data_IF_077971384976
#
_entry.id   IF_077971384976
#
_cell.length_a   1.000
_cell.length_b   1.000
_cell.length_c   1.000
_cell.angle_alpha   90.00
_cell.angle_beta   90.00
_cell.angle_gamma   90.00
#
_symmetry.space_group_name_H-M   'P 1'
#
loop_
_entity.id
_entity.type
_entity.pdbx_description
1 polymer ?
#
# COMPACT_ATOMS: atom_id res chain seq x y z
N UNK A 1 -9.67 -0.76 -8.12
CA UNK A 1 -10.42 -0.28 -8.97
C UNK A 1 -10.84 1.07 -8.82
N UNK A 2 -11.09 1.96 -10.28
CA UNK A 2 -11.07 3.57 -10.51
C UNK A 2 -12.27 3.77 -10.66
N UNK A 3 -12.98 4.63 -10.12
CA UNK A 3 -14.57 5.32 -10.50
C UNK A 3 -14.22 6.72 -10.53
N UNK A 4 -15.37 7.73 -10.75
CA UNK A 4 -15.40 9.16 -11.06
C UNK A 4 -14.84 9.82 -10.07
N UNK A 5 -15.27 9.38 -9.03
CA UNK A 5 -14.82 10.22 -7.52
C UNK A 5 -13.66 9.22 -6.49
N UNK A 6 -12.83 8.35 -7.01
CA UNK A 6 -12.39 7.08 -5.83
C UNK A 6 -11.04 6.08 -7.00
N UNK A 7 -9.88 6.29 -6.34
CA UNK A 7 -9.04 5.22 -7.28
C UNK A 7 -8.38 4.28 -5.92
N UNK A 8 -8.51 3.34 -6.27
CA UNK A 8 -6.65 2.93 -5.88
C UNK A 8 -5.66 2.60 -6.31
N UNK A 9 -4.82 3.37 -5.23
CA UNK A 9 -3.16 3.83 -5.55
C UNK A 9 -2.72 2.56 -5.39
N UNK A 10 -1.28 2.18 -6.08
CA UNK A 10 -0.69 0.59 -6.03
C UNK A 10 0.76 1.55 -6.39
N UNK A 11 1.81 1.48 -5.33
CA UNK A 11 2.82 2.46 -4.96
C UNK A 11 3.80 0.60 -4.78
N UNK A 12 5.05 0.71 -5.61
CA UNK A 12 6.10 0.17 -5.67
C UNK A 12 7.19 1.03 -4.58
N UNK A 13 7.21 1.02 -3.08
CA UNK A 13 8.07 1.60 -2.44
C UNK A 13 9.72 0.92 -1.94
N UNK A 14 10.60 1.38 -1.63
CA UNK A 14 12.31 0.94 -2.22
C UNK A 14 12.94 2.07 -1.48
N UNK A 15 13.83 1.11 -0.48
CA UNK A 15 14.68 1.90 0.68
C UNK A 15 16.40 3.10 0.08
N UNK A 16 15.35 3.73 -1.00
CA UNK A 16 16.07 4.56 -2.12
C UNK A 16 16.44 6.12 -1.88
N UNK A 17 17.06 6.70 -2.43
CA UNK A 17 16.53 8.37 -2.68
C UNK A 17 16.27 9.08 -1.19
N UNK A 18 14.74 9.24 -1.57
CA UNK A 18 14.02 10.04 -0.60
C UNK A 18 13.53 9.56 0.65
N UNK A 19 13.14 8.14 0.31
CA UNK A 19 12.77 6.99 0.55
C UNK A 19 13.83 5.64 1.36
N UNK A 20 14.92 6.48 1.96
CA UNK A 20 16.12 5.65 2.21
C UNK A 20 15.67 5.32 4.30
N UNK A 21 15.00 5.76 4.89
CA UNK A 21 15.00 5.67 6.16
C UNK A 21 13.02 4.77 6.02
N UNK A 22 12.23 3.95 5.25
CA UNK A 22 11.47 3.53 4.97
C UNK A 22 11.63 2.62 6.30
N UNK A 23 10.40 1.73 6.90
CA UNK A 23 10.67 0.88 7.56
C UNK A 23 10.15 -0.19 6.97
N UNK A 24 9.21 -0.64 5.77
CA UNK A 24 9.35 -1.86 4.98
C UNK A 24 9.44 -1.33 3.76
N UNK A 25 9.63 -1.96 2.93
CA UNK A 25 9.97 -2.06 1.24
C UNK A 25 8.83 -3.04 0.76
N UNK A 26 8.00 -2.52 -0.43
CA UNK A 26 7.10 -3.06 -0.97
C UNK A 26 6.52 -2.50 -1.72
N UNK A 27 4.62 -3.40 -2.17
CA UNK A 27 3.38 -2.35 -2.18
C UNK A 27 2.68 -2.10 -1.78
N UNK A 28 2.33 -0.48 -1.36
CA UNK A 28 1.40 -0.27 -0.82
C UNK A 28 0.20 0.19 -1.33
N UNK A 29 -0.59 0.22 -0.70
CA UNK A 29 -1.87 0.67 -1.48
C UNK A 29 -2.77 1.80 -0.46
N UNK A 30 -3.68 2.62 -1.67
CA UNK A 30 -3.73 3.86 -1.28
C UNK A 30 -5.41 3.75 -1.83
N UNK A 31 -6.34 4.60 -0.95
CA UNK A 31 -7.88 4.78 -1.05
C UNK A 31 -7.63 5.89 -1.81
N UNK A 32 -8.18 7.18 -2.34
CA UNK A 32 -8.31 8.09 -2.79
C UNK A 32 -9.81 8.47 -3.15
N UNK A 33 -9.84 9.54 -2.52
CA UNK A 33 -11.88 9.97 -2.83
C UNK A 33 -11.34 11.11 -2.58
N UNK A 34 -11.90 11.90 -4.06
CA UNK A 34 -12.05 13.29 -4.98
C UNK A 34 -13.20 14.01 -3.93
N UNK A 35 -14.26 13.28 -3.55
CA UNK A 35 -15.26 13.93 -2.55
C UNK A 35 -15.28 14.05 -1.10
N UNK A 36 -13.99 14.14 -0.68
CA UNK A 36 -13.83 14.14 0.54
C UNK A 36 -13.87 15.40 1.09
N UNK A 37 -14.39 15.82 1.63
CA UNK A 37 -14.59 17.14 2.41
C UNK A 37 -13.06 17.46 2.94
N UNK A 38 -13.00 18.95 2.61
CA UNK A 38 -12.00 19.43 3.00
C UNK A 38 -11.32 19.21 5.06
N UNK A 39 -10.40 18.80 5.18
CA UNK A 39 -9.98 18.57 6.39
C UNK A 39 -10.06 16.93 6.62
N UNK A 40 -10.71 15.72 5.70
CA UNK A 40 -11.21 14.58 5.93
C UNK A 40 -10.28 13.81 5.60
N UNK A 41 -9.18 13.90 4.62
CA UNK A 41 -8.29 12.97 4.38
C UNK A 41 -8.38 12.48 2.99
N UNK A 42 -8.47 12.86 1.86
CA UNK A 42 -8.61 12.51 0.95
C UNK A 42 -7.61 11.07 0.43
N UNK A 43 -6.50 10.97 1.28
CA UNK A 43 -5.67 9.87 0.55
C UNK A 43 -5.72 8.92 1.92
N UNK A 44 -6.18 7.96 1.91
CA UNK A 44 -5.87 6.75 3.20
C UNK A 44 -4.64 5.49 2.85
N UNK A 45 -3.96 5.23 3.53
CA UNK A 45 -3.23 3.94 3.51
C UNK A 45 -4.07 3.06 4.05
N UNK A 46 -4.00 1.73 3.34
CA UNK A 46 -4.55 0.84 3.70
C UNK A 46 -3.60 -0.37 4.33
N UNK A 47 -3.85 -0.53 5.55
CA UNK A 47 -3.32 -1.35 6.25
C UNK A 47 -3.85 -2.96 5.84
N UNK A 48 -2.48 -3.33 5.72
CA UNK A 48 -2.62 -5.11 4.92
C UNK A 48 -1.87 -6.19 5.65
N UNK A 49 -1.45 -5.26 7.17
CA UNK A 49 -0.98 -6.54 8.00
C UNK A 49 -1.58 -5.66 9.29
N UNK A 50 -2.76 -6.45 9.38
CA UNK A 50 -3.72 -5.71 10.59
C UNK A 50 -3.54 -6.87 11.59
N UNK A 51 -3.07 -5.64 13.20
CA UNK A 51 -2.55 -6.90 14.07
C UNK A 51 -0.82 -6.58 14.37
N UNK A 52 -0.14 -6.29 13.64
CA UNK A 52 1.23 -5.81 13.34
C UNK A 52 1.80 -4.41 13.47
N UNK A 53 2.73 -4.20 13.28
CA UNK A 53 3.37 -2.67 13.35
C UNK A 53 5.20 -2.66 13.23
N UNK A 54 5.30 -1.57 12.55
CA UNK A 54 7.07 -1.23 12.26
C UNK A 54 7.64 0.21 13.09
N UNK A 55 9.10 0.28 12.96
CA UNK A 55 9.26 1.05 13.66
C UNK A 55 8.62 2.08 14.92
N UNK A 56 8.70 1.14 15.95
CA UNK A 56 8.30 1.35 17.37
C UNK A 56 8.53 2.68 17.52
N UNK A 57 10.02 2.82 18.12
CA UNK A 57 10.85 3.47 18.12
C UNK A 57 11.03 5.22 17.31
N UNK A 58 10.07 5.09 16.09
CA UNK A 58 10.75 5.98 14.88
C UNK A 58 9.32 6.19 14.05
N UNK A 59 8.40 5.71 14.13
CA UNK A 59 7.06 5.69 13.21
C UNK A 59 6.31 6.45 14.50
N UNK A 60 5.56 7.78 13.74
CA UNK A 60 4.59 8.15 14.54
C UNK A 60 3.33 7.27 14.53
N UNK A 61 3.16 6.51 13.86
CA UNK A 61 1.95 5.63 13.80
C UNK A 61 2.44 3.85 13.30
N UNK A 62 3.03 3.30 14.61
CA UNK A 62 3.42 1.89 13.98
C UNK A 62 2.62 1.35 13.39
N UNK A 63 1.28 1.00 13.43
CA UNK A 63 0.63 -0.19 12.68
C UNK A 63 0.77 -0.03 11.32
N UNK A 64 0.96 1.28 10.55
CA UNK A 64 0.95 1.03 9.25
C UNK A 64 2.86 1.55 8.46
N UNK A 65 3.51 1.36 9.48
CA UNK A 65 5.05 1.59 9.43
C UNK A 65 5.33 -0.11 8.54
N UNK A 66 4.35 -1.38 8.66
CA UNK A 66 4.28 -2.08 8.01
C UNK A 66 3.49 -2.49 7.02
N UNK A 67 2.77 -1.65 6.36
CA UNK A 67 1.78 -1.68 5.70
C UNK A 67 2.55 -2.14 3.54
N UNK A 68 3.04 -1.64 3.82
CA UNK A 68 3.84 -2.55 1.95
C UNK A 68 3.60 -4.26 2.34
N UNK A 69 3.19 -4.82 1.15
CA UNK A 69 2.90 -6.06 1.06
C UNK A 69 4.72 -6.16 0.36
N UNK A 70 4.77 -7.12 1.22
CA UNK A 70 5.85 -8.18 0.77
C UNK A 70 5.98 -9.35 -0.41
N UNK A 71 6.95 -9.60 -1.32
CA UNK A 71 7.29 -10.80 -2.26
C UNK A 71 6.41 -12.16 -1.52
N UNK A 72 5.58 -12.47 -2.33
CA UNK A 72 4.69 -14.12 -1.61
C UNK A 72 3.23 -13.22 -0.93
N UNK A 73 3.19 -12.39 -0.86
CA UNK A 73 2.43 -11.48 0.07
C UNK A 73 1.18 -11.33 -1.11
N UNK A 74 -0.49 -11.90 -1.39
CA UNK A 74 -1.76 -11.17 -1.87
C UNK A 74 -2.63 -10.47 -0.53
N UNK A 75 -3.30 -9.88 -1.33
CA UNK A 75 -4.34 -8.60 -0.33
C UNK A 75 -5.76 -8.75 -1.50
N UNK A 76 -6.50 -8.93 -0.65
CA UNK A 76 -7.85 -8.36 -1.20
C UNK A 76 -8.30 -7.16 -0.32
N UNK A 77 -8.45 -5.99 -1.36
CA UNK A 77 -8.81 -4.45 -0.80
C UNK A 77 -10.20 -4.66 -0.33
N UNK A 78 -10.49 -4.45 1.04
CA UNK A 78 -12.13 -4.48 1.77
C UNK A 78 -12.99 -3.46 0.95
N UNK A 79 -13.95 -3.30 0.20
CA UNK A 79 -14.94 -2.78 0.40
C UNK A 79 -14.59 -2.26 -1.33
N UNK A 80 -13.56 -2.81 -2.72
CA UNK A 80 -12.99 -2.52 -3.66
C UNK A 80 -13.00 -3.79 -4.22
N UNK A 81 -13.49 -4.87 -3.84
CA UNK A 81 -13.13 -6.29 -4.99
C UNK A 81 -11.94 -6.24 -5.48
N UNK A 82 -10.86 -5.84 -5.34
CA UNK A 82 -9.90 -5.31 -5.99
C UNK A 82 -8.66 -6.22 -5.36
N UNK A 83 -8.22 -7.52 -5.63
CA UNK A 83 -6.93 -8.46 -5.32
C UNK A 83 -5.36 -8.27 -5.46
N UNK A 84 -4.79 -7.63 -4.71
CA UNK A 84 -2.79 -7.21 -5.47
C UNK A 84 -2.48 -9.06 -4.47
N UNK A 85 -1.47 -8.82 -5.23
CA UNK A 85 -0.28 -9.80 -5.07
C UNK A 85 0.93 -9.38 -5.77
N UNK A 86 1.93 -9.56 -4.85
CA UNK A 86 3.54 -9.23 -5.36
C UNK A 86 4.01 -10.80 -5.48
N UNK A 87 4.32 -10.94 -6.68
CA UNK A 87 4.59 -11.95 -7.13
C UNK A 87 6.12 -12.23 -7.36
N UNK A 88 7.03 -11.07 -7.63
CA UNK A 88 8.40 -10.80 -7.24
C UNK A 88 8.90 -9.78 -7.59
N UNK A 89 10.46 -9.68 -7.03
CA UNK A 89 11.41 -8.44 -6.77
C UNK A 89 12.43 -9.02 -7.38
N UNK A 90 12.67 -8.21 -8.53
CA UNK A 90 14.13 -8.53 -9.47
C UNK A 90 15.14 -8.16 -8.60
N UNK A 91 16.30 -8.29 -9.00
CA UNK A 91 17.86 -7.74 -8.46
C UNK A 91 17.84 -6.69 -8.90
N UNK A 92 17.88 -6.24 -9.40
CA UNK A 92 17.42 -4.53 -10.02
C UNK A 92 16.38 -3.66 -9.30
N UNK A 93 16.06 -4.25 -8.46
CA UNK A 93 15.13 -3.53 -7.48
C UNK A 93 13.43 -3.49 -8.18
N UNK A 94 13.06 -4.13 -9.82
CA UNK A 94 11.80 -3.65 -9.83
C UNK A 94 10.70 -4.66 -9.55
N UNK A 95 9.54 -4.37 -9.29
CA UNK A 95 8.35 -4.97 -8.81
C UNK A 95 7.48 -5.86 -9.28
N UNK A 96 6.87 -6.95 -9.43
CA UNK A 96 6.23 -7.57 -10.06
C UNK A 96 4.71 -8.09 -9.25
N UNK A 97 4.09 -7.31 -10.03
CA UNK A 97 2.86 -6.89 -9.37
C UNK A 97 1.43 -7.50 -10.42
N UNK A 98 0.65 -8.61 -9.33
CA UNK A 98 -0.21 -8.67 -10.05
C UNK A 98 -1.87 -8.22 -9.57
N UNK A 99 -2.60 -7.49 -10.15
CA UNK A 99 -4.19 -6.75 -10.24
C UNK A 99 -4.91 -7.41 -10.55
N UNK A 100 -5.82 -8.01 -9.49
CA UNK A 100 -7.11 -8.80 -10.18
C UNK A 100 -8.13 -7.90 -9.70
N UNK A 101 -9.46 -7.32 -10.66
CA UNK A 101 -10.64 -6.62 -10.24
C UNK A 101 -11.66 -7.59 -10.35
N UNK A 102 -12.97 -7.60 -9.32
CA UNK A 102 -14.39 -7.91 -9.75
C UNK A 102 -14.07 -9.29 -9.00
N UNK A 103 -13.09 -9.39 -7.83
CA UNK A 103 -13.21 -10.99 -7.24
C UNK A 103 -13.89 -11.17 -5.99
#
# INVERSE_FOLDING_TARGET
RTGADSALAIEARSATGNDRGTCAEGILIYRVRSETASGGGPVEVVDTHPNTGACWDRSVYPPLADAPLGVGETFTVPGDDTRVEVADRTPSGSWTVRITTGV
#
